data_IF_825103661068
#
_entry.id   IF_825103661068
#
_cell.length_a   1.000
_cell.length_b   1.000
_cell.length_c   1.000
_cell.angle_alpha   90.00
_cell.angle_beta   90.00
_cell.angle_gamma   90.00
#
_symmetry.space_group_name_H-M   'P 1'
#
loop_
_entity.id
_entity.type
_entity.pdbx_description
1 polymer ?
#
# COMPACT_ATOMS: atom_id res chain seq x y z
N UNK A 1 18.85 -106.46 25.56
CA UNK A 1 17.54 -105.76 25.82
C UNK A 1 16.18 -106.05 25.35
N UNK A 2 15.16 -106.52 25.29
CA UNK A 2 13.51 -106.81 25.08
C UNK A 2 13.09 -105.01 24.02
N UNK A 3 13.83 -104.42 24.02
CA UNK A 3 13.42 -102.81 23.71
C UNK A 3 13.37 -102.44 22.34
N UNK A 4 14.36 -103.79 21.56
CA UNK A 4 14.29 -103.52 20.12
C UNK A 4 14.10 -104.01 19.45
N UNK A 5 12.74 -104.97 19.92
CA UNK A 5 11.80 -106.22 18.95
C UNK A 5 11.42 -105.07 17.69
N UNK A 6 11.30 -105.93 16.59
CA UNK A 6 11.26 -104.75 14.99
C UNK A 6 10.05 -105.68 14.75
N UNK A 7 9.20 -106.39 15.66
CA UNK A 7 7.62 -106.79 15.40
C UNK A 7 6.94 -105.65 15.62
N UNK A 8 7.45 -104.84 16.49
CA UNK A 8 6.21 -103.47 16.85
C UNK A 8 6.21 -102.28 16.27
N UNK A 9 7.58 -102.21 15.86
CA UNK A 9 7.90 -100.88 14.78
C UNK A 9 7.15 -100.53 13.42
N UNK A 10 6.20 -101.28 12.94
CA UNK A 10 5.56 -101.18 11.50
C UNK A 10 4.09 -100.64 12.59
N UNK A 11 3.95 -101.11 13.58
CA UNK A 11 2.28 -100.79 14.11
C UNK A 11 3.17 -98.72 14.72
N UNK A 12 4.08 -98.95 15.20
CA UNK A 12 4.44 -97.41 15.49
C UNK A 12 4.50 -96.95 14.35
N UNK A 13 5.09 -96.92 13.44
CA UNK A 13 5.39 -95.98 12.21
C UNK A 13 4.23 -95.88 11.35
N UNK A 14 2.77 -96.88 11.67
CA UNK A 14 1.46 -96.00 10.80
C UNK A 14 0.87 -95.14 11.78
N UNK A 15 1.06 -95.60 13.27
CA UNK A 15 -0.04 -94.54 14.37
C UNK A 15 1.07 -93.34 14.21
N UNK A 16 2.31 -92.99 14.10
CA UNK A 16 3.18 -91.85 13.59
C UNK A 16 2.37 -91.45 12.24
N UNK A 17 2.66 -92.02 11.04
CA UNK A 17 2.09 -91.76 9.75
C UNK A 17 0.69 -91.19 10.19
N UNK A 18 -0.52 -91.62 10.80
CA UNK A 18 -1.53 -90.97 11.04
C UNK A 18 -1.69 -89.82 11.82
N UNK A 19 -1.13 -89.79 13.15
CA UNK A 19 -0.65 -88.43 13.53
C UNK A 19 -0.32 -87.57 13.02
N UNK A 20 0.73 -87.42 12.14
CA UNK A 20 1.05 -86.79 11.28
C UNK A 20 0.65 -86.34 9.70
N UNK A 21 -0.38 -87.57 9.18
CA UNK A 21 -1.60 -86.90 8.67
C UNK A 21 -2.42 -85.85 9.06
N UNK A 22 -3.22 -86.14 9.90
CA UNK A 22 -3.97 -85.25 10.93
C UNK A 22 -3.77 -84.18 11.40
N UNK A 23 -2.53 -84.18 11.89
CA UNK A 23 -1.76 -82.55 12.17
C UNK A 23 -1.72 -81.88 10.91
N UNK A 24 -1.17 -82.81 9.73
CA UNK A 24 -1.11 -81.90 8.49
C UNK A 24 -2.74 -81.26 7.81
N UNK A 25 -3.73 -82.05 7.85
CA UNK A 25 -5.23 -81.81 7.89
C UNK A 25 -5.54 -80.42 8.83
N UNK A 26 -5.29 -80.25 9.75
CA UNK A 26 -5.04 -79.19 10.77
C UNK A 26 -4.96 -77.97 10.54
N UNK A 27 -3.46 -78.19 9.87
CA UNK A 27 -2.30 -76.84 9.95
C UNK A 27 -3.09 -76.50 8.17
N UNK A 28 -3.23 -77.24 7.46
CA UNK A 28 -4.41 -76.79 6.24
C UNK A 28 -5.34 -76.35 6.56
N UNK A 29 -6.01 -76.24 7.76
CA UNK A 29 -7.25 -75.48 7.92
C UNK A 29 -7.21 -74.10 8.80
N UNK A 30 -6.02 -73.81 9.66
CA UNK A 30 -5.24 -72.71 10.61
C UNK A 30 -4.66 -71.88 9.48
N UNK A 31 -3.79 -72.06 8.37
CA UNK A 31 -3.49 -71.51 7.34
C UNK A 31 -4.12 -70.54 6.49
N UNK A 32 -5.43 -70.73 5.95
CA UNK A 32 -5.91 -69.01 5.44
C UNK A 32 -6.62 -68.16 6.63
N UNK A 33 -6.75 -69.03 8.38
CA UNK A 33 -6.80 -67.95 8.94
C UNK A 33 -5.32 -66.99 9.02
N UNK A 34 -4.61 -67.35 9.36
CA UNK A 34 -2.94 -66.14 8.92
C UNK A 34 -2.87 -65.57 7.96
N UNK A 35 -3.19 -65.87 6.89
CA UNK A 35 -3.46 -65.19 5.51
C UNK A 35 -4.46 -64.02 5.53
N UNK A 36 -5.53 -64.37 6.02
CA UNK A 36 -6.95 -63.09 6.01
C UNK A 36 -6.09 -61.96 6.89
N UNK A 37 -5.38 -62.79 8.01
CA UNK A 37 -4.96 -61.67 8.68
C UNK A 37 -3.81 -60.41 8.24
N UNK A 38 -2.94 -61.62 7.85
CA UNK A 38 -1.68 -60.47 6.95
C UNK A 38 -1.94 -59.78 5.72
N UNK A 39 -2.86 -60.25 4.69
CA UNK A 39 -3.85 -59.42 3.82
C UNK A 39 -4.67 -58.51 4.33
N UNK A 40 -5.01 -58.43 5.91
CA UNK A 40 -6.00 -57.27 5.85
C UNK A 40 -4.77 -56.35 7.07
N UNK A 41 -4.02 -56.39 7.26
CA UNK A 41 -3.26 -55.49 7.79
C UNK A 41 -2.39 -55.08 6.72
N UNK A 42 -1.93 -55.65 5.67
CA UNK A 42 -1.08 -54.85 4.56
C UNK A 42 -2.00 -54.04 3.89
N UNK A 43 -3.86 -54.47 3.72
CA UNK A 43 -4.46 -53.30 2.95
C UNK A 43 -4.63 -52.27 3.95
N UNK A 44 -4.82 -52.21 5.49
CA UNK A 44 -4.98 -51.09 5.94
C UNK A 44 -3.69 -50.46 6.13
N UNK A 45 -2.36 -51.27 5.83
CA UNK A 45 -1.44 -49.96 5.89
C UNK A 45 -1.27 -49.11 4.02
N UNK A 46 -1.66 -50.23 3.20
CA UNK A 46 -1.93 -49.83 1.77
C UNK A 46 -2.42 -48.76 1.92
N UNK A 47 -3.69 -48.70 1.89
CA UNK A 47 -4.72 -47.72 2.42
C UNK A 47 -4.33 -46.30 3.18
N UNK A 48 -3.98 -46.42 4.05
CA UNK A 48 -3.41 -45.20 4.78
C UNK A 48 -2.27 -44.93 4.34
N UNK A 49 -1.45 -45.84 3.38
CA UNK A 49 -0.23 -45.00 3.03
C UNK A 49 -0.70 -44.13 1.96
N UNK A 50 -1.64 -44.61 1.11
CA UNK A 50 -2.52 -43.50 -0.30
C UNK A 50 -2.66 -42.77 0.03
N UNK A 51 -3.90 -42.46 1.94
CA UNK A 51 -4.64 -41.21 1.96
C UNK A 51 -3.39 -40.43 2.31
N UNK A 52 -2.40 -41.00 3.44
CA UNK A 52 -1.01 -39.86 3.71
C UNK A 52 -0.51 -39.51 2.59
N UNK A 53 -0.62 -40.03 1.16
CA UNK A 53 0.16 -39.53 0.26
C UNK A 53 -0.95 -38.98 -0.40
N UNK A 54 -2.16 -38.56 -0.57
CA UNK A 54 -3.26 -37.90 -1.22
C UNK A 54 -3.28 -36.36 -0.19
N UNK A 55 -3.35 -36.77 1.02
CA UNK A 55 -3.87 -35.67 2.20
C UNK A 55 -2.71 -34.48 2.01
N UNK A 56 -1.15 -35.33 1.69
CA UNK A 56 -0.17 -34.69 1.32
C UNK A 56 -0.08 -34.42 0.40
N UNK A 57 -0.72 -34.55 -0.94
CA UNK A 57 -0.64 -33.80 -1.81
C UNK A 57 -1.58 -32.32 -1.90
N UNK A 58 -2.88 -32.57 -1.04
CA UNK A 58 -3.90 -31.61 -1.00
C UNK A 58 -2.89 -30.30 0.00
N UNK A 59 -2.51 -31.24 0.76
CA UNK A 59 -2.01 -29.73 1.57
C UNK A 59 -1.19 -28.86 1.16
N UNK A 60 -0.19 -29.56 -0.38
CA UNK A 60 0.72 -28.72 -1.21
C UNK A 60 0.01 -27.92 -2.22
N UNK A 61 -0.95 -28.01 -2.56
CA UNK A 61 -1.91 -27.77 -3.47
C UNK A 61 -2.84 -26.50 -2.43
N UNK A 62 -2.67 -26.57 -1.39
CA UNK A 62 -3.35 -25.53 -0.49
C UNK A 62 -2.48 -24.47 -0.01
N UNK A 63 -1.61 -25.08 -0.07
CA UNK A 63 0.02 -24.44 0.28
C UNK A 63 0.14 -23.40 -0.60
N UNK A 64 0.23 -24.08 -1.74
CA UNK A 64 0.48 -23.49 -3.25
C UNK A 64 -0.10 -22.29 -3.52
N UNK A 65 -1.29 -22.57 -3.57
CA UNK A 65 -2.81 -21.64 -3.44
C UNK A 65 -2.78 -20.23 -2.59
N UNK A 66 -2.49 -20.27 -1.18
CA UNK A 66 -2.26 -19.57 -0.47
C UNK A 66 -1.22 -18.85 -1.05
N UNK A 67 0.32 -19.45 -1.22
CA UNK A 67 1.74 -18.50 -1.65
C UNK A 67 1.00 -17.60 -2.96
N UNK A 68 0.58 -18.51 -3.95
CA UNK A 68 -0.23 -17.72 -4.88
C UNK A 68 -1.04 -16.59 -4.13
N UNK A 69 -2.16 -16.88 -3.18
CA UNK A 69 -3.07 -15.75 -2.65
C UNK A 69 -2.40 -14.50 -2.62
N UNK A 70 -0.91 -14.95 -1.53
CA UNK A 70 -0.48 -13.75 -0.64
C UNK A 70 0.40 -12.87 -1.56
N UNK A 71 0.69 -13.61 -2.45
CA UNK A 71 1.48 -13.09 -3.70
C UNK A 71 0.55 -12.11 -4.55
N UNK A 72 -0.29 -11.85 -5.02
CA UNK A 72 -1.12 -11.51 -5.32
C UNK A 72 -1.89 -10.73 -4.70
N UNK A 73 -2.08 -10.77 -3.43
CA UNK A 73 -2.29 -9.65 -2.34
C UNK A 73 -1.37 -8.06 -2.52
N UNK A 74 0.20 -9.37 -2.35
CA UNK A 74 1.10 -8.06 -2.25
C UNK A 74 1.20 -7.09 -3.28
N UNK A 75 1.00 -7.81 -4.83
CA UNK A 75 1.14 -7.27 -6.28
C UNK A 75 -0.49 -6.09 -6.06
N UNK A 76 -1.50 -6.42 -5.76
CA UNK A 76 -2.59 -5.63 -5.77
C UNK A 76 -2.45 -4.41 -4.61
N UNK A 77 -1.54 -4.85 -3.56
CA UNK A 77 -1.08 -3.94 -2.60
C UNK A 77 -0.23 -2.59 -3.14
N UNK A 78 0.21 -2.93 -3.99
CA UNK A 78 1.77 -2.31 -4.62
C UNK A 78 1.06 -1.31 -5.47
N UNK A 79 0.33 -1.82 -6.34
CA UNK A 79 -0.45 -1.58 -7.50
C UNK A 79 -1.50 -0.44 -6.86
N UNK A 80 -2.40 -0.36 -5.65
CA UNK A 80 -2.86 0.05 -5.38
C UNK A 80 -2.29 1.58 -4.60
N UNK A 81 -1.23 1.02 -4.28
CA UNK A 81 -0.20 2.42 -3.57
C UNK A 81 0.34 3.13 -4.27
N UNK A 82 0.76 2.55 -5.28
CA UNK A 82 1.84 3.13 -6.85
C UNK A 82 0.27 4.10 -7.37
N UNK A 83 -0.85 3.83 -7.44
CA UNK A 83 -2.22 4.37 -8.06
C UNK A 83 -2.48 5.29 -6.93
N UNK A 84 -2.38 5.86 -6.10
CA UNK A 84 -2.85 6.21 -5.24
C UNK A 84 -1.68 7.43 -4.93
N UNK A 85 -0.65 6.90 -5.11
CA UNK A 85 0.75 7.77 -4.77
C UNK A 85 0.68 8.91 -6.16
N UNK A 86 0.10 8.01 -7.13
CA UNK A 86 0.14 9.10 -8.78
C UNK A 86 -0.81 10.35 -8.83
N UNK A 87 -2.20 9.50 -8.04
CA UNK A 87 -3.10 10.54 -7.98
C UNK A 87 -2.85 11.81 -7.05
N UNK A 88 -2.22 11.56 -5.73
CA UNK A 88 -2.16 12.31 -5.07
C UNK A 88 -1.06 13.13 -5.79
N UNK A 89 0.26 13.10 -6.35
CA UNK A 89 1.44 13.56 -7.01
C UNK A 89 0.13 14.79 -8.61
N UNK A 90 -0.81 13.93 -8.56
CA UNK A 90 -1.42 14.98 -9.77
C UNK A 90 -2.34 16.42 -9.10
N UNK A 91 -3.37 15.18 -7.75
CA UNK A 91 -3.93 16.29 -7.14
C UNK A 91 -2.88 17.55 -6.39
N UNK A 92 -1.24 17.70 -6.03
CA UNK A 92 -0.91 18.50 -5.39
C UNK A 92 -0.07 19.53 -6.65
N UNK A 93 -0.21 18.90 -8.21
CA UNK A 93 0.18 19.71 -9.08
C UNK A 93 -1.08 20.36 -9.50
N UNK A 94 -2.14 19.93 -10.02
CA UNK A 94 -3.13 21.04 -9.65
C UNK A 94 -3.24 21.95 -8.87
N UNK A 95 -3.28 21.44 -7.05
CA UNK A 95 -3.33 22.60 -6.47
C UNK A 95 -2.04 22.98 -6.37
N UNK A 96 -0.93 23.09 -7.03
CA UNK A 96 -0.11 24.03 -6.87
C UNK A 96 0.12 24.93 -8.33
N UNK A 97 -0.97 24.77 -9.10
CA UNK A 97 -1.23 25.45 -10.42
C UNK A 97 -2.29 26.80 -9.72
N UNK A 98 -2.98 25.85 -9.32
CA UNK A 98 -4.10 26.89 -8.86
C UNK A 98 -3.83 27.86 -7.62
N UNK A 99 -2.59 27.38 -6.49
CA UNK A 99 -2.00 28.09 -5.93
C UNK A 99 -1.29 29.12 -6.30
N UNK A 100 -0.57 28.66 -7.05
CA UNK A 100 0.28 30.03 -8.32
C UNK A 100 -0.69 30.90 -8.74
N UNK A 101 -1.42 30.88 -9.77
CA UNK A 101 -2.60 31.39 -9.91
C UNK A 101 -3.60 31.97 -9.04
N UNK A 102 -3.42 32.01 -8.06
CA UNK A 102 -4.57 32.85 -6.92
C UNK A 102 -3.42 33.95 -6.27
N UNK A 103 -2.09 33.20 -6.13
CA UNK A 103 -1.01 33.93 -5.49
C UNK A 103 -0.43 35.21 -6.39
N UNK A 104 -0.54 34.68 -7.87
CA UNK A 104 0.04 35.77 -8.94
C UNK A 104 -1.25 36.81 -8.88
N UNK A 105 -2.47 36.44 -8.88
CA UNK A 105 -3.66 37.58 -9.15
C UNK A 105 -3.85 38.53 -7.47
N UNK A 106 -3.50 38.03 -6.45
CA UNK A 106 -3.56 38.68 -5.39
C UNK A 106 -2.36 39.75 -5.27
N UNK A 107 -1.39 39.24 -5.67
CA UNK A 107 -0.03 40.21 -5.73
C UNK A 107 -0.45 41.07 -6.91
N UNK A 108 -1.01 40.97 -8.24
CA UNK A 108 -1.26 42.28 -9.33
C UNK A 108 -2.37 43.04 -8.90
N UNK A 109 -3.46 42.66 -7.71
CA UNK A 109 -4.58 43.58 -7.32
C UNK A 109 -3.70 43.76 -6.46
N UNK A 110 -3.05 43.76 -5.00
CA UNK A 110 -1.92 43.93 -4.18
C UNK A 110 -1.46 45.20 -4.73
N UNK A 111 -0.35 44.85 -5.89
CA UNK A 111 0.12 46.67 -6.59
C UNK A 111 -0.42 47.47 -7.15
N UNK A 112 -1.16 46.92 -7.72
CA UNK A 112 -2.84 48.39 -7.72
C UNK A 112 -3.16 48.90 -6.83
N UNK A 113 -3.44 48.16 -5.64
CA UNK A 113 -3.77 48.59 -4.83
C UNK A 113 -2.57 50.06 -4.10
N UNK A 114 -1.59 49.55 -3.98
CA UNK A 114 -0.05 50.14 -3.73
C UNK A 114 -0.25 51.40 -4.62
N UNK A 115 -0.56 50.89 -6.03
CA UNK A 115 0.11 52.03 -7.05
C UNK A 115 -1.16 53.56 -6.80
N UNK A 116 -2.05 53.27 -6.47
CA UNK A 116 -3.37 53.82 -6.18
C UNK A 116 -3.24 54.70 -5.07
N UNK A 117 -3.11 54.28 -3.92
CA UNK A 117 -2.91 54.81 -2.89
C UNK A 117 -1.69 55.53 -2.78
N UNK A 118 -0.37 55.40 -3.73
CA UNK A 118 0.64 56.07 -3.74
C UNK A 118 0.34 57.47 -4.44
N UNK A 119 -0.65 57.29 -5.73
CA UNK A 119 -1.25 58.56 -5.97
C UNK A 119 -1.51 59.62 -5.50
N UNK A 120 -2.94 58.89 -4.70
CA UNK A 120 -3.17 59.66 -3.86
C UNK A 120 -2.92 60.30 -2.71
N UNK A 121 -2.28 59.54 -1.95
CA UNK A 121 -0.78 60.33 -1.06
C UNK A 121 0.32 61.42 -1.94
N UNK A 122 0.42 61.41 -3.26
CA UNK A 122 1.00 62.21 -4.32
C UNK A 122 -0.29 63.72 -4.04
N UNK A 123 -1.07 63.42 -4.70
CA UNK A 123 -1.99 63.99 -4.84
C UNK A 123 -2.46 65.06 -3.38
N UNK A 124 -2.47 64.49 -2.26
CA UNK A 124 -2.83 64.85 -0.96
C UNK A 124 -1.57 65.66 -0.60
N UNK A 125 0.00 65.04 -0.88
CA UNK A 125 1.26 65.95 -0.56
C UNK A 125 0.73 67.38 -1.40
N UNK A 126 0.70 67.01 -2.45
CA UNK A 126 0.65 68.30 -3.07
C UNK A 126 -0.15 69.24 -3.05
N UNK A 127 -1.24 68.98 -2.37
CA UNK A 127 -2.80 69.89 -1.76
C UNK A 127 -2.09 70.56 -0.61
N UNK A 128 -1.87 69.27 0.38
CA UNK A 128 -1.28 70.19 1.53
C UNK A 128 -0.04 71.54 1.33
N UNK A 129 1.08 71.25 0.19
CA UNK A 129 1.89 71.77 -0.02
C UNK A 129 1.57 73.16 -0.52
N UNK A 130 0.47 73.36 -1.80
CA UNK A 130 -0.29 74.42 -2.14
C UNK A 130 -0.93 74.91 -1.12
N UNK A 131 -1.79 74.71 0.05
CA UNK A 131 -1.97 75.07 1.03
C UNK A 131 -1.12 75.59 1.71
N UNK A 132 0.25 75.03 2.20
CA UNK A 132 1.14 75.69 2.58
C UNK A 132 1.50 76.78 2.33
N UNK A 133 1.50 76.81 1.10
CA UNK A 133 2.52 77.78 0.38
C UNK A 133 1.27 78.91 0.09
N UNK A 134 0.40 79.20 0.23
CA UNK A 134 -0.33 80.20 0.13
C UNK A 134 -1.03 80.50 1.48
N UNK A 135 -0.82 79.56 2.52
CA UNK A 135 -0.93 80.41 4.12
C UNK A 135 0.91 80.69 4.32
N UNK A 136 2.07 80.63 3.77
CA UNK A 136 3.00 81.31 4.06
C UNK A 136 3.26 82.18 3.52
N UNK A 137 2.59 82.52 2.23
CA UNK A 137 2.46 83.70 0.87
C UNK A 137 1.55 84.83 1.77
N UNK A 138 0.52 85.13 1.68
CA UNK A 138 -0.30 85.30 2.77
C UNK A 138 -0.07 85.95 4.32
N UNK A 139 1.10 85.24 4.74
CA UNK A 139 1.54 85.83 6.10
C UNK A 139 2.79 87.05 5.72
N UNK A 140 3.24 86.62 4.96
CA UNK A 140 4.52 87.34 4.36
C UNK A 140 4.19 88.21 3.45
N UNK A 141 3.21 88.71 2.71
CA UNK A 141 3.14 89.75 2.21
C UNK A 141 2.02 90.62 1.97
N UNK A 142 0.94 90.06 2.78
CA UNK A 142 -0.17 90.77 3.42
C UNK A 142 -0.90 91.32 2.29
N UNK A 143 -0.87 90.22 1.00
CA UNK A 143 -1.93 90.79 0.08
C UNK A 143 -2.65 89.34 -0.65
N UNK A 144 -3.75 89.05 -0.80
CA UNK A 144 -4.72 87.41 -1.71
C UNK A 144 -3.82 87.93 -3.15
N UNK A 145 -3.55 85.94 -3.47
CA UNK A 145 -3.32 85.50 -4.90
C UNK A 145 -4.26 84.82 -4.73
N UNK A 146 -4.33 84.85 -6.22
CA UNK A 146 -5.11 83.79 -6.89
C UNK A 146 -4.36 82.62 -7.11
N UNK A 147 -5.47 81.72 -6.36
CA UNK A 147 -5.15 79.79 -6.10
C UNK A 147 -4.64 79.75 -7.37
N UNK A 148 -4.75 79.83 -8.80
CA UNK A 148 -4.26 79.64 -9.72
C UNK A 148 -2.89 79.36 -10.17
N UNK A 149 -2.47 80.66 -9.98
CA UNK A 149 -0.93 81.21 -10.07
C UNK A 149 -0.15 79.81 -9.33
N UNK A 150 -0.40 79.84 -7.97
CA UNK A 150 0.24 78.64 -7.01
C UNK A 150 0.20 77.25 -7.65
N UNK A 151 -0.87 76.87 -7.56
CA UNK A 151 -1.19 75.84 -8.37
C UNK A 151 -0.24 75.34 -9.49
N UNK A 152 -0.16 76.37 -11.03
CA UNK A 152 1.06 76.48 -11.74
C UNK A 152 2.12 76.35 -11.61
N UNK A 153 2.98 76.96 -10.43
CA UNK A 153 4.15 76.93 -10.10
C UNK A 153 4.09 75.74 -9.10
N UNK A 154 3.77 75.53 -8.27
CA UNK A 154 3.99 74.16 -7.75
C UNK A 154 4.17 73.00 -8.42
N UNK A 155 2.93 73.20 -9.60
CA UNK A 155 2.91 71.73 -10.64
C UNK A 155 4.28 72.05 -11.38
N UNK A 156 5.01 72.89 -11.76
CA UNK A 156 5.84 72.84 -12.28
C UNK A 156 7.57 72.79 -11.68
N UNK A 157 7.21 73.03 -10.44
CA UNK A 157 8.45 72.41 -9.74
C UNK A 157 8.37 70.72 -9.28
N UNK A 158 6.82 70.08 -9.23
CA UNK A 158 6.80 68.95 -9.19
C UNK A 158 6.98 68.47 -10.66
N UNK A 159 6.89 68.61 -11.39
CA UNK A 159 7.09 67.87 -12.93
C UNK A 159 8.59 67.73 -13.01
N UNK A 160 9.12 68.79 -12.99
CA UNK A 160 10.81 69.13 -13.44
C UNK A 160 11.75 68.03 -12.19
N UNK A 161 11.09 67.59 -11.07
CA UNK A 161 11.96 66.22 -10.16
C UNK A 161 11.53 64.86 -10.48
N UNK A 162 11.12 64.93 -11.57
CA UNK A 162 10.50 63.76 -11.73
C UNK A 162 11.47 62.85 -13.30
N UNK A 163 12.09 64.12 -13.66
CA UNK A 163 13.11 63.85 -15.15
C UNK A 163 14.70 63.47 -14.35
N UNK A 164 14.99 63.53 -13.10
CA UNK A 164 15.98 62.99 -12.43
C UNK A 164 16.34 62.27 -11.56
#
# INVERSE_FOLDING_TARGET
MPQLDPTWFPSQIFWLCLCFMLMFIGVKFIMPTFDKIFMARNKIIDDNIKVAFELRDEAKKVLKAYEEGIASANEKSDIVLQNARQEINDFLKEKEEEFNVNSSKMLEESNVKIKKASQEAFEEVKKMSVDLTMMIYSKVTNKDILKEDVEEAVNKIMKGKDSL
#
